data_IF_006398995418
#
_entry.id   IF_006398995418
#
_cell.length_a   1.000
_cell.length_b   1.000
_cell.length_c   1.000
_cell.angle_alpha   90.00
_cell.angle_beta   90.00
_cell.angle_gamma   90.00
#
_symmetry.space_group_name_H-M   'P 1'
#
loop_
_entity.id
_entity.type
_entity.pdbx_description
1 polymer ?
#
# COMPACT_ATOMS: atom_id res chain seq x y z
N UNK A 1 23.56 -65.91 -6.50
CA UNK A 1 24.84 -64.30 -5.81
C UNK A 1 23.55 -63.05 -6.99
N UNK A 2 23.13 -62.19 -6.88
CA UNK A 2 21.91 -61.08 -7.44
C UNK A 2 22.60 -59.90 -7.56
N UNK A 3 23.91 -60.13 -8.55
CA UNK A 3 24.67 -58.31 -8.71
C UNK A 3 23.62 -57.37 -9.35
N UNK A 4 23.02 -56.64 -8.84
CA UNK A 4 22.49 -55.40 -9.22
C UNK A 4 23.39 -54.25 -9.75
N UNK A 5 23.74 -54.30 -10.92
CA UNK A 5 24.84 -53.45 -11.68
C UNK A 5 23.98 -52.03 -11.30
N UNK A 6 24.78 -51.03 -10.68
CA UNK A 6 24.46 -49.91 -10.68
C UNK A 6 24.76 -49.23 -11.69
N UNK A 7 24.63 -49.16 -12.80
CA UNK A 7 24.77 -48.39 -14.12
C UNK A 7 25.67 -47.13 -13.43
N UNK A 8 26.49 -46.00 -13.77
CA UNK A 8 26.74 -44.86 -13.17
C UNK A 8 26.43 -43.96 -14.13
N UNK A 9 25.98 -43.11 -13.76
CA UNK A 9 24.94 -41.55 -14.88
C UNK A 9 26.29 -41.17 -15.85
N UNK A 10 27.59 -41.39 -15.35
CA UNK A 10 28.33 -41.76 -16.76
C UNK A 10 28.41 -42.54 -17.62
N UNK A 11 27.66 -43.62 -17.61
CA UNK A 11 27.41 -45.39 -18.69
C UNK A 11 26.22 -44.44 -19.51
N UNK A 12 25.22 -44.46 -18.39
CA UNK A 12 23.84 -43.92 -19.00
C UNK A 12 24.23 -42.48 -19.83
N UNK A 13 24.91 -41.58 -19.84
CA UNK A 13 25.25 -40.65 -20.74
C UNK A 13 25.83 -40.97 -22.01
N UNK A 14 27.25 -41.57 -21.98
CA UNK A 14 27.63 -41.97 -22.88
C UNK A 14 27.06 -42.82 -23.93
N UNK A 15 26.22 -44.01 -23.46
CA UNK A 15 25.41 -44.51 -24.29
C UNK A 15 23.95 -43.53 -24.92
N UNK A 16 24.19 -42.32 -23.96
CA UNK A 16 22.93 -41.82 -24.81
C UNK A 16 23.48 -40.89 -25.77
N UNK A 17 24.72 -40.61 -26.31
CA UNK A 17 25.58 -40.21 -26.72
C UNK A 17 26.15 -40.44 -28.10
N UNK A 18 26.02 -41.90 -27.74
CA UNK A 18 26.42 -43.24 -28.91
C UNK A 18 25.71 -43.45 -29.70
N UNK A 19 23.78 -43.46 -29.32
CA UNK A 19 23.05 -43.55 -29.64
C UNK A 19 22.22 -42.38 -30.42
N UNK A 20 22.93 -41.34 -30.40
CA UNK A 20 22.38 -40.78 -31.36
C UNK A 20 21.03 -39.59 -30.88
N UNK A 21 20.34 -40.73 -29.36
CA UNK A 21 19.18 -39.47 -28.92
C UNK A 21 19.52 -38.15 -27.79
N UNK A 22 20.37 -37.59 -28.47
CA UNK A 22 21.00 -36.55 -28.14
C UNK A 22 20.70 -35.08 -29.18
N UNK A 23 19.07 -34.96 -28.95
CA UNK A 23 18.46 -33.53 -29.17
C UNK A 23 19.26 -32.75 -29.13
N UNK A 24 19.97 -31.72 -30.38
CA UNK A 24 20.35 -30.18 -29.73
C UNK A 24 18.93 -29.15 -29.49
N UNK A 25 18.58 -28.78 -28.76
CA UNK A 25 18.32 -27.64 -28.30
C UNK A 25 18.35 -26.40 -28.29
N UNK A 26 17.46 -25.39 -29.49
CA UNK A 26 18.41 -24.16 -29.69
C UNK A 26 18.12 -23.54 -28.47
N UNK A 27 19.55 -22.79 -28.28
CA UNK A 27 19.77 -21.98 -27.34
C UNK A 27 18.98 -21.04 -27.14
N UNK A 28 18.23 -20.51 -28.17
CA UNK A 28 17.03 -19.25 -27.65
C UNK A 28 16.04 -19.80 -26.58
N UNK A 29 15.54 -20.77 -26.43
CA UNK A 29 14.18 -21.34 -25.49
C UNK A 29 14.84 -21.16 -23.90
N UNK A 30 16.42 -21.57 -24.07
CA UNK A 30 17.11 -21.22 -22.42
C UNK A 30 17.12 -19.82 -22.33
N UNK A 31 17.47 -18.77 -23.20
CA UNK A 31 18.04 -17.51 -22.96
C UNK A 31 16.47 -16.83 -22.97
N UNK A 32 15.08 -17.31 -23.42
CA UNK A 32 14.20 -16.97 -23.34
C UNK A 32 13.36 -16.68 -22.01
N UNK A 33 13.69 -18.02 -21.49
CA UNK A 33 12.57 -18.74 -20.44
C UNK A 33 13.79 -17.87 -19.38
N UNK A 34 14.99 -18.48 -18.84
CA UNK A 34 15.58 -17.10 -17.80
C UNK A 34 15.30 -15.87 -18.11
N UNK A 35 15.58 -15.43 -19.08
CA UNK A 35 14.96 -13.58 -19.00
C UNK A 35 13.98 -13.10 -18.25
N UNK A 36 12.43 -14.37 -19.38
CA UNK A 36 11.18 -14.31 -18.68
C UNK A 36 11.39 -14.88 -17.11
N UNK A 37 11.91 -15.45 -17.02
CA UNK A 37 11.99 -15.80 -15.28
C UNK A 37 12.72 -14.34 -14.29
N UNK A 38 13.36 -14.04 -14.68
CA UNK A 38 14.10 -12.85 -14.22
C UNK A 38 13.84 -12.10 -14.39
N UNK A 39 12.80 -11.24 -15.64
CA UNK A 39 11.97 -9.77 -15.52
C UNK A 39 10.73 -10.18 -14.98
N UNK A 40 10.06 -11.83 -14.81
CA UNK A 40 8.79 -11.55 -13.81
C UNK A 40 8.87 -11.54 -12.62
N UNK A 41 10.12 -12.43 -12.26
CA UNK A 41 10.78 -12.14 -10.59
C UNK A 41 10.47 -10.18 -10.56
N UNK A 42 11.01 -9.91 -10.90
CA UNK A 42 11.70 -8.36 -10.61
C UNK A 42 10.21 -7.52 -11.07
N UNK A 43 9.50 -7.87 -11.57
CA UNK A 43 8.13 -7.33 -11.94
C UNK A 43 7.43 -7.47 -10.63
N UNK A 44 7.56 -8.84 -10.45
CA UNK A 44 6.14 -9.45 -8.88
C UNK A 44 7.15 -8.59 -8.06
N UNK A 45 8.19 -8.51 -7.67
CA UNK A 45 8.59 -7.64 -6.34
C UNK A 45 8.14 -6.38 -6.43
N UNK A 46 8.34 -6.07 -7.74
CA UNK A 46 8.23 -4.28 -7.89
C UNK A 46 6.30 -3.95 -7.71
N UNK A 47 6.05 -4.59 -7.85
CA UNK A 47 4.42 -4.81 -7.83
C UNK A 47 3.98 -4.74 -6.77
N UNK A 48 4.66 -5.65 -6.05
CA UNK A 48 4.45 -5.97 -4.79
C UNK A 48 4.34 -4.87 -3.98
N UNK A 49 5.57 -4.36 -3.83
CA UNK A 49 5.95 -3.18 -3.37
C UNK A 49 5.55 -2.46 -3.08
N UNK A 50 4.69 -1.91 -4.40
CA UNK A 50 4.01 -0.71 -5.51
C UNK A 50 2.21 -0.46 -4.49
N UNK A 51 1.69 -2.53 -4.53
CA UNK A 51 0.53 -2.56 -4.21
C UNK A 51 0.65 -2.11 -2.52
N UNK A 52 1.36 -2.53 -1.73
CA UNK A 52 1.68 -2.54 -0.31
C UNK A 52 1.62 -0.89 -0.06
N UNK A 53 2.77 -0.42 -0.59
CA UNK A 53 3.02 0.71 -0.26
C UNK A 53 1.55 1.68 -0.43
N UNK A 54 1.05 1.59 -2.08
CA UNK A 54 -0.45 2.16 -2.10
C UNK A 54 -1.50 2.04 -0.96
N UNK A 55 -1.47 0.51 -0.88
CA UNK A 55 -2.33 0.19 0.62
C UNK A 55 -2.07 1.05 1.30
N UNK A 56 -0.57 1.27 1.77
CA UNK A 56 -0.65 2.21 3.28
C UNK A 56 -0.83 4.04 3.19
N UNK A 57 -0.69 3.72 1.66
CA UNK A 57 -1.06 5.79 1.56
C UNK A 57 -2.51 5.58 1.37
N UNK A 58 -3.30 4.73 0.86
CA UNK A 58 -4.81 4.72 0.95
C UNK A 58 -5.09 5.28 2.65
N UNK A 59 -4.46 4.23 3.64
CA UNK A 59 -5.49 4.25 4.92
C UNK A 59 -4.79 5.42 5.16
N UNK A 60 -3.87 6.10 4.64
CA UNK A 60 -3.17 7.38 5.47
C UNK A 60 -4.03 8.37 4.92
N UNK A 61 -4.58 8.68 4.10
CA UNK A 61 -5.20 9.53 3.41
C UNK A 61 -7.00 9.16 3.93
N UNK A 62 -7.24 8.54 3.94
CA UNK A 62 -8.33 8.04 4.48
C UNK A 62 -8.73 8.38 5.99
N UNK A 63 -7.49 8.40 6.92
CA UNK A 63 -7.31 8.94 7.98
C UNK A 63 -7.53 7.62 8.89
N UNK A 64 -7.52 6.17 8.63
CA UNK A 64 -8.06 5.28 8.78
C UNK A 64 -6.93 4.86 9.37
N UNK A 65 -5.65 5.26 8.93
CA UNK A 65 -4.37 5.15 9.99
C UNK A 65 -4.23 5.50 11.56
N UNK A 66 -4.65 6.35 11.66
CA UNK A 66 -4.85 6.59 13.36
C UNK A 66 -6.15 6.20 14.21
N UNK A 67 -6.87 5.98 13.18
CA UNK A 67 -8.17 4.84 14.25
C UNK A 67 -7.88 4.07 15.21
N UNK A 68 -6.40 2.95 15.30
CA UNK A 68 -6.32 2.12 16.06
C UNK A 68 -6.42 3.01 17.81
N UNK A 69 -5.82 3.88 17.69
CA UNK A 69 -5.87 4.90 18.99
C UNK A 69 -7.29 5.38 18.98
N UNK A 70 -8.33 5.06 18.50
CA UNK A 70 -9.46 5.66 18.96
C UNK A 70 -10.71 4.90 19.15
N UNK A 71 -10.87 3.87 18.25
CA UNK A 71 -11.98 2.78 17.52
C UNK A 71 -11.57 1.64 17.54
N UNK A 72 -10.63 1.22 18.19
CA UNK A 72 -9.82 -0.82 17.31
C UNK A 72 -9.91 -0.67 16.66
N UNK A 73 -9.38 -2.36 16.15
CA UNK A 73 -8.82 -2.55 15.41
C UNK A 73 -9.96 -3.05 14.20
N UNK A 74 -11.21 -2.83 14.60
CA UNK A 74 -12.29 -4.02 13.92
C UNK A 74 -12.83 -2.81 12.65
N UNK A 75 -12.48 -0.99 12.81
CA UNK A 75 -13.13 -0.32 11.31
C UNK A 75 -11.36 -0.14 10.65
N UNK A 76 -10.45 -0.63 11.29
CA UNK A 76 -9.15 -0.83 9.82
C UNK A 76 -9.42 -1.53 9.10
N UNK A 77 -9.89 -3.19 9.71
CA UNK A 77 -10.59 -4.16 8.82
C UNK A 77 -11.47 -4.30 7.50
N UNK A 78 -12.13 -3.41 8.59
CA UNK A 78 -13.70 -2.34 7.34
C UNK A 78 -13.22 -1.94 6.26
N UNK A 79 -12.01 -1.11 6.52
CA UNK A 79 -12.09 0.33 6.16
C UNK A 79 -10.58 -0.05 5.01
N UNK A 80 -9.91 -1.41 4.84
CA UNK A 80 -8.99 -2.04 3.73
C UNK A 80 -9.67 -1.84 2.42
N UNK A 81 -9.05 -1.24 2.07
CA UNK A 81 -9.39 -1.90 0.44
C UNK A 81 -9.01 -3.64 -0.44
N UNK A 82 -9.85 -4.20 0.50
CA UNK A 82 -9.94 -5.94 0.22
C UNK A 82 -9.33 -6.37 -1.31
N UNK A 83 -9.84 -5.88 -2.07
CA UNK A 83 -9.15 -5.92 -3.46
C UNK A 83 -8.02 -5.95 -3.67
N UNK A 84 -7.37 -4.73 -3.67
CA UNK A 84 -6.09 -4.75 -3.50
C UNK A 84 -5.25 -5.45 -2.42
N UNK A 85 -5.70 -5.61 -1.30
CA UNK A 85 -5.46 -7.02 -0.60
C UNK A 85 -5.23 -8.38 -1.01
N UNK A 86 -6.36 -8.47 -1.80
CA UNK A 86 -6.19 -9.71 -2.81
C UNK A 86 -5.48 -9.53 -4.09
N UNK A 87 -5.32 -8.69 -4.96
CA UNK A 87 -4.38 -8.56 -5.86
C UNK A 87 -2.78 -8.62 -5.06
N UNK A 88 -2.76 -7.68 -3.95
CA UNK A 88 -1.19 -8.25 -3.36
C UNK A 88 -0.86 -9.90 -3.27
N UNK A 89 -1.74 -10.27 -2.30
CA UNK A 89 -1.75 -11.52 -2.44
C UNK A 89 -1.42 -12.52 -3.21
N UNK A 90 -2.31 -12.40 -4.34
CA UNK A 90 -1.87 -12.76 -5.76
C UNK A 90 -0.59 -12.85 -6.23
N UNK A 91 0.21 -11.47 -6.29
CA UNK A 91 1.59 -11.30 -6.84
C UNK A 91 2.30 -11.93 -5.69
N UNK A 92 1.98 -12.11 -4.26
CA UNK A 92 3.28 -12.69 -3.51
C UNK A 92 3.19 -13.77 -3.41
N UNK A 93 2.02 -14.74 -3.83
CA UNK A 93 2.37 -15.67 -4.14
C UNK A 93 2.62 -16.43 -5.80
N UNK A 94 2.51 -15.64 -6.59
CA UNK A 94 3.11 -15.25 -8.23
C UNK A 94 5.01 -15.56 -7.91
N UNK A 95 5.19 -14.96 -6.99
CA UNK A 95 6.58 -14.52 -6.82
C UNK A 95 7.34 -15.59 -5.61
N UNK A 96 6.14 -16.07 -4.66
CA UNK A 96 6.51 -17.50 -4.67
C UNK A 96 6.59 -18.62 -4.97
N UNK A 97 5.94 -18.51 -5.77
CA UNK A 97 6.29 -19.66 -6.87
C UNK A 97 7.38 -19.30 -7.90
N UNK A 98 7.48 -18.17 -8.25
CA UNK A 98 8.66 -17.87 -9.50
C UNK A 98 10.52 -18.52 -8.63
N UNK A 99 10.07 -17.37 -7.21
CA UNK A 99 11.39 -17.61 -6.44
C UNK A 99 11.77 -19.45 -6.32
N UNK A 100 10.33 -20.62 -5.74
CA UNK A 100 10.93 -21.78 -6.30
C UNK A 100 11.44 -22.13 -7.54
N UNK A 101 11.49 -22.04 -8.45
CA UNK A 101 12.60 -22.18 -9.72
C UNK A 101 13.67 -21.80 -9.67
N UNK A 102 14.09 -20.63 -8.90
CA UNK A 102 15.58 -20.70 -8.29
C UNK A 102 16.37 -21.80 -7.98
N UNK A 103 17.82 -21.44 -7.90
CA UNK A 103 18.30 -22.50 -7.04
C UNK A 103 18.36 -22.48 -5.88
N UNK A 104 18.43 -21.15 -5.39
CA UNK A 104 18.25 -20.60 -4.32
C UNK A 104 17.13 -21.06 -3.32
N UNK A 105 16.04 -21.26 -3.91
CA UNK A 105 14.76 -21.58 -3.26
C UNK A 105 14.56 -23.01 -2.92
N UNK A 106 15.13 -23.67 -4.14
CA UNK A 106 14.65 -25.17 -3.83
C UNK A 106 15.52 -25.77 -2.74
N UNK A 107 16.01 -25.34 -2.25
CA UNK A 107 17.25 -26.19 -1.15
C UNK A 107 16.84 -25.70 -0.16
N UNK A 108 15.73 -24.49 0.50
CA UNK A 108 14.98 -24.33 1.25
C UNK A 108 13.61 -24.84 1.94
N UNK A 109 13.66 -24.81 3.07
CA UNK A 109 12.30 -25.02 3.63
C UNK A 109 10.96 -23.70 2.89
N UNK A 110 10.27 -24.43 2.08
CA UNK A 110 9.14 -23.63 1.63
C UNK A 110 8.87 -22.53 2.70
N UNK A 111 8.69 -22.30 4.33
CA UNK A 111 8.58 -21.50 5.26
C UNK A 111 9.52 -20.28 4.99
N UNK A 112 10.57 -20.58 4.43
CA UNK A 112 11.58 -19.35 4.89
C UNK A 112 12.14 -18.63 3.51
N UNK A 113 11.40 -19.26 2.40
CA UNK A 113 11.13 -19.06 1.29
C UNK A 113 10.10 -17.49 1.60
N UNK A 114 8.39 -17.92 1.28
CA UNK A 114 7.51 -17.33 2.05
C UNK A 114 7.89 -16.00 3.29
N UNK A 115 8.53 -16.40 4.19
CA UNK A 115 8.42 -15.23 5.42
C UNK A 115 10.00 -14.40 4.53
N UNK A 116 10.59 -14.50 4.25
CA UNK A 116 11.37 -13.55 2.85
C UNK A 116 10.67 -13.07 2.08
N UNK A 117 10.00 -13.42 0.81
CA UNK A 117 9.66 -12.97 0.34
C UNK A 117 8.45 -11.84 0.56
N UNK A 118 7.65 -11.96 1.78
CA UNK A 118 6.45 -11.17 2.83
C UNK A 118 7.72 -9.88 3.08
N UNK A 119 8.47 -10.42 3.72
CA UNK A 119 9.42 -9.30 4.90
C UNK A 119 10.27 -8.38 3.58
N UNK A 120 10.45 -8.91 2.60
CA UNK A 120 11.13 -8.22 1.70
C UNK A 120 9.61 -7.23 0.52
N UNK A 121 8.75 -7.70 0.81
CA UNK A 121 7.64 -7.11 -0.15
C UNK A 121 7.18 -5.34 0.73
N UNK A 122 7.04 -6.44 2.23
CA UNK A 122 5.88 -5.30 3.39
C UNK A 122 7.20 -4.75 3.58
N UNK A 123 8.40 -4.40 4.10
CA UNK A 123 9.61 -3.38 4.31
C UNK A 123 9.56 -2.59 3.23
N UNK A 124 9.44 -3.61 2.23
CA UNK A 124 10.19 -2.35 0.78
C UNK A 124 8.78 -1.47 0.26
N UNK A 125 7.87 -2.22 0.74
CA UNK A 125 6.30 -0.95 0.91
C UNK A 125 6.32 -0.21 1.58
N UNK A 126 6.89 -0.34 2.88
CA UNK A 126 6.62 0.70 4.06
C UNK A 126 7.46 1.63 3.44
N UNK A 127 8.78 1.35 2.97
CA UNK A 127 9.98 2.50 3.39
C UNK A 127 9.13 3.41 1.57
N UNK A 128 8.75 2.46 1.02
CA UNK A 128 8.33 3.89 -0.25
C UNK A 128 7.03 4.38 -0.03
N UNK A 129 6.13 3.78 1.10
CA UNK A 129 4.89 4.36 1.46
C UNK A 129 5.00 5.83 2.49
N UNK A 130 6.84 6.04 2.76
CA UNK A 130 7.20 7.09 3.59
C UNK A 130 7.82 8.31 2.86
N UNK A 131 7.75 7.88 1.13
CA UNK A 131 7.87 8.59 0.09
C UNK A 131 6.90 9.47 0.16
N UNK A 132 7.06 10.38 -1.12
CA UNK A 132 6.24 11.70 -1.41
C UNK A 132 5.81 11.06 -2.74
N UNK A 133 6.19 10.09 -3.41
CA UNK A 133 5.77 9.28 -5.01
C UNK A 133 4.02 8.95 -4.56
N UNK A 134 3.21 8.59 -4.16
CA UNK A 134 1.96 8.25 -4.77
C UNK A 134 1.26 9.43 -4.37
N UNK A 135 1.63 10.82 -3.17
CA UNK A 135 1.07 12.20 -3.20
C UNK A 135 1.23 12.66 -4.54
N UNK A 136 2.50 12.79 -5.31
CA UNK A 136 2.49 13.37 -6.29
C UNK A 136 1.96 12.44 -7.52
N UNK A 137 1.78 11.49 -7.35
CA UNK A 137 0.92 10.93 -8.44
C UNK A 137 -0.77 10.97 -8.03
N UNK A 138 -1.15 11.09 -6.98
CA UNK A 138 -2.46 11.50 -6.69
C UNK A 138 -2.66 12.85 -6.87
N UNK A 139 -1.86 13.88 -7.03
CA UNK A 139 -2.45 14.87 -7.23
C UNK A 139 -2.15 15.10 -8.73
N UNK A 140 -1.23 14.69 -9.62
CA UNK A 140 -1.34 14.19 -11.02
C UNK A 140 -2.95 13.71 -11.50
N UNK A 141 -3.54 12.72 -10.89
CA UNK A 141 -4.69 11.94 -11.02
C UNK A 141 -5.92 12.65 -10.77
N UNK A 142 -5.81 13.64 -9.93
CA UNK A 142 -6.84 14.98 -9.80
C UNK A 142 -7.22 15.58 -10.70
N UNK A 143 -5.58 16.36 -11.19
CA UNK A 143 -5.67 17.45 -12.20
C UNK A 143 -5.81 16.55 -13.74
N UNK A 144 -6.13 15.28 -13.55
CA UNK A 144 -6.48 14.29 -15.04
C UNK A 144 -4.89 14.37 -15.81
N UNK A 145 -3.99 14.21 -15.20
CA UNK A 145 -2.60 14.59 -16.16
C UNK A 145 -1.91 13.03 -15.90
N UNK A 146 -2.74 12.05 -14.80
CA UNK A 146 -2.18 10.85 -15.19
C UNK A 146 -3.18 9.95 -16.25
N UNK A 147 -1.95 9.38 -17.31
CA UNK A 147 -3.13 8.79 -18.74
C UNK A 147 -2.82 7.72 -18.27
N UNK A 148 -2.34 7.12 -17.47
CA UNK A 148 -2.48 5.36 -16.82
C UNK A 148 -2.50 5.40 -15.28
N UNK A 149 -3.23 4.49 -14.73
CA UNK A 149 -3.84 4.14 -13.50
C UNK A 149 -4.21 5.65 -12.32
N UNK A 150 -4.18 6.50 -13.40
CA UNK A 150 -5.27 8.05 -12.52
C UNK A 150 -6.03 7.69 -12.14
N UNK A 151 -7.42 6.56 -12.87
CA UNK A 151 -8.43 6.13 -11.92
C UNK A 151 -8.39 5.74 -11.11
N UNK A 152 -7.81 4.82 -10.57
CA UNK A 152 -7.22 4.28 -9.67
C UNK A 152 -7.36 5.09 -8.56
N UNK A 153 -6.25 5.79 -8.63
CA UNK A 153 -5.85 6.95 -7.56
C UNK A 153 -7.29 7.98 -7.26
N UNK A 154 -7.50 7.80 -8.10
CA UNK A 154 -9.04 8.81 -8.17
C UNK A 154 -10.44 8.26 -7.12
N UNK A 155 -10.27 6.62 -7.18
CA UNK A 155 -11.12 5.97 -6.73
C UNK A 155 -10.72 5.80 -5.57
N UNK A 156 -9.58 5.43 -5.75
CA UNK A 156 -8.86 4.67 -3.96
C UNK A 156 -8.57 6.10 -3.05
N UNK A 157 -7.59 7.11 -3.60
CA UNK A 157 -7.73 8.43 -3.04
C UNK A 157 -9.24 9.56 -2.84
N UNK A 158 -10.02 9.52 -3.19
CA UNK A 158 -10.99 10.16 -2.90
C UNK A 158 -12.67 9.25 -2.18
N UNK A 159 -12.02 8.17 -1.43
CA UNK A 159 -13.13 7.37 -0.95
C UNK A 159 -13.00 8.39 0.22
N UNK A 160 -14.55 8.22 0.59
CA UNK A 160 -15.21 9.33 1.73
C UNK A 160 -14.48 8.24 2.74
N UNK A 161 -13.84 8.70 4.41
CA UNK A 161 -13.36 8.23 5.32
C UNK A 161 -14.96 6.97 5.68
N UNK A 162 -14.67 6.10 6.18
CA UNK A 162 -15.95 5.76 7.13
C UNK A 162 -16.52 6.51 7.73
N UNK A 163 -17.97 6.64 7.79
CA UNK A 163 -19.17 7.45 8.80
C UNK A 163 -18.85 8.04 9.64
N UNK A 164 -17.69 7.24 10.66
CA UNK A 164 -17.61 7.48 11.93
C UNK A 164 -16.38 8.65 11.85
N UNK A 165 -15.48 9.24 10.69
CA UNK A 165 -13.90 9.51 10.28
C UNK A 165 -14.54 10.94 9.43
N UNK A 166 -13.69 11.64 9.79
CA UNK A 166 -13.90 13.15 9.48
C UNK A 166 -12.14 13.74 9.44
N UNK A 167 -11.87 13.60 8.11
CA UNK A 167 -10.50 14.33 8.01
C UNK A 167 -10.63 15.70 7.02
N UNK A 168 -9.66 16.75 7.36
CA UNK A 168 -9.72 17.68 6.41
C UNK A 168 -8.67 18.83 7.65
N UNK A 169 -8.26 19.99 7.19
CA UNK A 169 -8.04 21.30 7.35
C UNK A 169 -9.21 22.10 7.96
N UNK A 170 -8.64 22.55 8.90
CA UNK A 170 -9.10 23.66 9.66
C UNK A 170 -9.73 25.39 9.17
N UNK A 171 -10.50 25.51 8.61
CA UNK A 171 -10.77 26.70 7.93
C UNK A 171 -11.56 27.52 8.51
N UNK A 172 -12.20 27.43 9.71
CA UNK A 172 -12.68 28.53 10.67
C UNK A 172 -13.02 27.50 12.08
N UNK A 173 -12.58 28.86 12.99
CA UNK A 173 -13.02 28.48 14.76
C UNK A 173 -14.41 29.26 15.03
N UNK A 174 -15.34 28.46 15.58
CA UNK A 174 -16.55 28.64 15.94
C UNK A 174 -16.60 28.03 17.42
N UNK A 175 -18.01 28.70 18.01
CA UNK A 175 -18.18 29.18 19.15
C UNK A 175 -18.54 27.71 20.21
N UNK A 176 -18.80 26.76 19.07
CA UNK A 176 -18.39 25.35 19.53
C UNK A 176 -17.94 24.27 18.77
N UNK A 177 -17.19 24.85 18.09
CA UNK A 177 -15.84 23.32 17.78
C UNK A 177 -15.30 24.24 16.35
N UNK A 178 -15.06 23.32 15.18
CA UNK A 178 -14.65 24.48 13.86
C UNK A 178 -15.10 23.82 12.74
N UNK A 179 -15.12 24.30 11.58
CA UNK A 179 -15.42 24.19 10.30
C UNK A 179 -14.03 23.64 9.89
N UNK A 180 -14.10 22.41 8.78
CA UNK A 180 -12.91 21.65 8.04
C UNK A 180 -13.57 21.54 6.68
N UNK A 181 -12.14 21.63 6.12
CA UNK A 181 -12.22 21.41 4.44
C UNK A 181 -12.02 19.99 4.16
N UNK A 182 -12.44 18.82 3.66
CA UNK A 182 -11.90 17.57 2.73
C UNK A 182 -11.37 17.91 1.94
N UNK A 183 -10.22 17.06 1.64
CA UNK A 183 -9.49 17.09 0.36
C UNK A 183 -10.48 16.99 -0.64
N UNK A 184 -11.59 16.91 -0.33
CA UNK A 184 -12.61 16.85 -1.38
C UNK A 184 -13.14 18.49 -2.04
N UNK A 185 -13.54 19.28 -0.92
CA UNK A 185 -13.43 20.96 -0.69
C UNK A 185 -15.02 21.11 -0.17
N UNK A 186 -15.08 19.70 0.59
CA UNK A 186 -16.81 19.50 1.29
C UNK A 186 -16.21 20.20 2.59
N UNK A 187 -17.20 20.90 2.72
CA UNK A 187 -16.98 21.64 4.37
C UNK A 187 -17.68 21.23 5.42
N UNK A 188 -17.36 20.52 6.80
CA UNK A 188 -17.76 19.80 7.58
C UNK A 188 -17.70 20.76 8.57
N UNK A 189 -18.72 20.65 9.75
CA UNK A 189 -19.12 21.29 11.06
C UNK A 189 -18.22 20.19 11.94
N UNK A 190 -17.76 20.65 12.53
CA UNK A 190 -17.39 19.85 13.90
C UNK A 190 -17.60 20.18 15.13
N UNK A 191 -18.48 19.61 15.73
CA UNK A 191 -19.13 19.98 17.54
C UNK A 191 -18.39 19.33 18.41
N UNK A 192 -18.11 19.98 19.28
CA UNK A 192 -16.73 19.71 19.99
C UNK A 192 -18.04 19.24 22.07
N UNK A 193 -17.66 18.61 22.54
CA UNK A 193 -18.64 17.91 23.80
C UNK A 193 -17.67 18.70 24.98
N UNK A 194 -18.34 18.27 26.00
CA UNK A 194 -17.22 18.31 27.33
C UNK A 194 -16.51 16.67 27.42
N UNK A 195 -17.15 15.87 26.62
CA UNK A 195 -16.65 14.50 26.68
C UNK A 195 -15.65 14.37 25.30
N UNK A 196 -15.27 15.25 24.37
CA UNK A 196 -14.26 15.01 23.54
C UNK A 196 -12.84 14.83 23.71
N UNK A 197 -12.27 14.05 23.14
CA UNK A 197 -11.07 13.95 23.92
C UNK A 197 -10.53 14.22 23.02
N UNK A 198 -8.88 14.57 23.29
CA UNK A 198 -8.28 15.94 22.59
C UNK A 198 -6.24 15.55 23.32
N UNK A 199 -5.87 13.48 22.82
CA UNK A 199 -4.88 13.18 22.77
C UNK A 199 -3.38 13.85 22.30
N UNK A 200 -3.61 14.76 21.74
CA UNK A 200 -2.38 15.55 21.14
C UNK A 200 -2.70 16.96 21.30
N UNK A 201 -3.47 17.22 22.88
CA UNK A 201 -3.66 18.65 22.67
C UNK A 201 -4.51 19.62 21.94
N UNK A 202 -5.16 20.63 22.52
CA UNK A 202 -6.15 21.37 22.55
C UNK A 202 -5.69 22.71 21.69
N UNK A 203 -4.44 22.83 21.01
CA UNK A 203 -3.78 23.48 20.40
C UNK A 203 -4.08 23.09 18.71
N UNK A 204 -5.56 23.49 17.98
CA UNK A 204 -5.98 23.45 16.99
C UNK A 204 -6.05 25.01 16.27
N UNK A 205 -6.03 25.23 15.27
CA UNK A 205 -5.60 26.51 14.55
C UNK A 205 -6.19 26.34 13.44
N UNK A 206 -6.51 27.14 12.80
CA UNK A 206 -7.31 27.50 11.40
C UNK A 206 -5.70 27.17 10.72
N UNK A 207 -5.62 26.33 9.57
CA UNK A 207 -4.62 26.45 9.00
C UNK A 207 -4.06 24.42 9.23
N UNK A 208 -4.42 24.20 10.70
CA UNK A 208 -3.88 22.96 10.76
C UNK A 208 -4.67 21.31 10.13
N UNK A 209 -4.37 20.87 9.81
CA UNK A 209 -4.84 19.30 9.36
C UNK A 209 -5.23 18.36 10.85
N UNK A 210 -6.73 18.29 10.88
CA UNK A 210 -7.02 17.81 11.99
C UNK A 210 -7.73 16.22 11.39
N UNK A 211 -7.80 15.07 12.06
CA UNK A 211 -8.53 13.77 12.06
C UNK A 211 -9.26 13.75 13.45
N UNK A 212 -10.62 14.03 12.95
CA UNK A 212 -11.64 13.96 14.26
C UNK A 212 -12.68 12.13 13.71
N UNK A 213 -12.71 11.66 14.77
CA UNK A 213 -13.78 10.71 15.12
C UNK A 213 -15.02 11.18 15.71
N UNK A 214 -15.60 10.67 15.46
CA UNK A 214 -16.97 11.11 16.18
C UNK A 214 -18.34 10.70 15.19
N UNK A 215 -19.77 11.09 15.66
CA UNK A 215 -20.76 10.63 14.88
C UNK A 215 -21.46 11.65 14.06
N UNK A 216 -21.26 11.29 12.71
CA UNK A 216 -21.46 12.15 11.57
C UNK A 216 -22.98 11.86 11.68
N UNK A 217 -23.73 13.29 11.09
CA UNK A 217 -24.96 13.05 10.75
C UNK A 217 -24.89 14.34 9.47
N UNK A 218 -25.13 14.54 8.97
CA UNK A 218 -24.83 14.56 7.24
C UNK A 218 -23.44 15.47 7.58
N UNK A 219 -23.59 16.69 7.01
CA UNK A 219 -22.44 18.07 7.84
C UNK A 219 -21.99 18.08 8.30
N UNK A 220 -22.60 17.32 9.80
CA UNK A 220 -21.80 17.56 11.03
C UNK A 220 -21.34 16.53 11.42
N UNK A 221 -20.42 16.74 12.40
CA UNK A 221 -19.96 15.55 13.13
C UNK A 221 -19.82 16.28 14.53
N UNK A 222 -20.06 15.46 15.30
CA UNK A 222 -20.11 15.54 16.69
C UNK A 222 -18.91 14.82 17.05
N UNK A 223 -18.12 15.39 17.76
CA UNK A 223 -16.30 14.75 18.14
C UNK A 223 -16.91 13.99 19.19
N UNK A 224 -16.13 12.81 18.97
CA UNK A 224 -15.47 11.98 20.19
C UNK A 224 -14.17 11.75 20.75
N UNK A 225 -13.38 12.30 19.74
CA UNK A 225 -12.13 12.52 19.88
C UNK A 225 -11.75 13.18 18.19
N UNK A 226 -10.20 14.34 18.56
CA UNK A 226 -9.65 15.07 17.82
C UNK A 226 -8.36 14.72 17.97
N UNK A 227 -7.76 14.75 17.02
CA UNK A 227 -6.20 14.62 16.64
C UNK A 227 -5.69 15.44 15.28
N UNK A 228 -4.85 16.07 15.98
CA UNK A 228 -3.54 17.06 14.96
C UNK A 228 -2.97 15.98 14.43
N UNK A 229 -2.41 16.32 12.91
CA UNK A 229 -1.77 15.78 11.99
C UNK A 229 -0.67 16.49 11.31
N UNK A 230 -0.04 15.63 11.19
CA UNK A 230 1.08 16.66 10.05
C UNK A 230 0.34 17.48 8.32
N UNK A 231 0.78 18.48 8.13
CA UNK A 231 0.49 18.65 6.81
C UNK A 231 0.89 17.64 5.67
N UNK A 232 2.12 16.95 6.28
CA UNK A 232 2.63 16.13 5.23
C UNK A 232 1.29 15.11 5.10
N UNK A 233 1.06 14.85 6.02
CA UNK A 233 0.17 13.52 6.02
C UNK A 233 -1.34 13.55 4.82
N UNK A 234 -1.65 15.13 4.82
CA UNK A 234 -2.89 14.88 4.02
C UNK A 234 -2.68 16.08 2.86
N UNK A 235 -3.35 15.79 1.68
CA UNK A 235 -3.19 16.49 0.45
C UNK A 235 -3.78 18.03 1.00
N UNK A 236 -3.41 19.03 1.14
CA UNK A 236 -4.27 20.32 1.18
C UNK A 236 -5.22 20.37 0.37
N UNK A 237 -6.74 21.05 0.56
CA UNK A 237 -7.80 21.06 -0.19
C UNK A 237 -7.84 22.22 -1.44
N UNK A 238 -8.50 22.32 -2.35
CA UNK A 238 -7.94 22.58 -3.64
C UNK A 238 -8.04 24.55 -2.83
N UNK A 239 -7.36 25.17 -3.76
CA UNK A 239 -7.14 26.50 -3.32
C UNK A 239 -6.40 26.83 -2.37
N UNK A 240 -5.64 26.11 -1.22
CA UNK A 240 -5.24 26.34 -0.19
C UNK A 240 -3.55 26.09 -0.82
N UNK A 241 -2.78 25.41 -1.77
CA UNK A 241 -1.86 25.62 -2.58
C UNK A 241 -1.01 26.82 -2.58
N UNK A 242 0.13 27.30 -1.93
CA UNK A 242 0.71 28.56 -1.68
C UNK A 242 0.29 29.55 -0.10
N UNK A 243 0.23 28.70 0.57
CA UNK A 243 0.12 29.48 1.44
C UNK A 243 1.43 28.28 2.69
N UNK A 244 2.85 28.80 2.20
CA UNK A 244 3.95 28.32 2.86
C UNK A 244 3.65 28.84 4.55
N UNK A 245 3.56 27.72 5.49
CA UNK A 245 4.07 28.65 6.80
C UNK A 245 5.57 28.95 6.76
N UNK A 246 5.43 30.41 7.45
CA UNK A 246 6.94 30.63 8.16
C UNK A 246 7.88 29.86 8.35
N UNK A 247 9.07 29.95 7.94
CA UNK A 247 10.21 29.47 8.34
C UNK A 247 10.31 29.18 9.62
N UNK A 248 10.02 28.36 10.53
CA UNK A 248 10.52 28.05 11.91
C UNK A 248 11.70 28.46 12.38
#
# INVERSE_FOLDING_TARGET
MNNNDHKSIKDNVLGAIETGKVIMRPKWHFLLQATLLVVGTVLSILTGIYLVSFIIFILHQTGVWFIPGFGGPRLLFTSLPWILVLIAIIFIILLEFLVKKYSFGYRKPLLYSTIGVILVVLTGGFVIAQTPLHRGLFDRARDHRLPIGGGFYRQFGMQRPPGNVAVGTVTEIIDKGFKISDPRGDIIDIIIDDKTEFPTGKDIAVDNHIVVLGQRQDSTVTADSIRKVEENDFPAPPGFRGRRPPPR
#
